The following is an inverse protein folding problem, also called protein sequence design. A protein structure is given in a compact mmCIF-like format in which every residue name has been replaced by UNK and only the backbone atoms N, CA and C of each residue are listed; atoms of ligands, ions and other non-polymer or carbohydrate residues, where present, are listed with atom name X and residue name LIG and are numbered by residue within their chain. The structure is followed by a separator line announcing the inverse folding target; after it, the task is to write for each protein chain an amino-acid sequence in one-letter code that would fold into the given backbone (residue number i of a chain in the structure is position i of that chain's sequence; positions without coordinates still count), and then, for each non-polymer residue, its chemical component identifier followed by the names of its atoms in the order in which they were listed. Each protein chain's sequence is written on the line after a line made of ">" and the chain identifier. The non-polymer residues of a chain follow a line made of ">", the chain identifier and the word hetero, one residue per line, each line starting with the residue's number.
data_IF_739180068347
#
_entry.id   IF_739180068347
#
_cell.length_a   1.000
_cell.length_b   1.000
_cell.length_c   1.000
_cell.angle_alpha   90.00
_cell.angle_beta   90.00
_cell.angle_gamma   90.00
#
_symmetry.space_group_name_H-M   'P 1'
#
loop_
_entity.id
_entity.type
_entity.pdbx_description
1 polymer ?
#
# COMPACT_ATOMS: atom_id res chain seq x y z
N UNK A 1 19.78 2.91 1.51
CA UNK A 1 18.53 2.15 1.67
C UNK A 1 18.84 0.67 2.07
N UNK A 2 18.17 -0.26 2.80
CA UNK A 2 18.20 -1.55 2.71
C UNK A 2 17.81 -2.21 1.06
N UNK A 3 18.70 -2.72 0.66
CA UNK A 3 18.13 -3.40 -0.70
C UNK A 3 18.08 -5.36 -0.80
N UNK A 4 16.52 -5.43 -1.22
CA UNK A 4 16.52 -6.85 -1.20
C UNK A 4 16.13 -7.05 -2.52
N UNK A 5 16.00 -8.09 -2.95
CA UNK A 5 16.25 -9.18 -4.27
C UNK A 5 14.84 -10.20 -4.33
N UNK A 6 14.25 -9.74 -4.94
CA UNK A 6 12.94 -10.48 -5.07
C UNK A 6 12.52 -11.26 -6.40
N UNK A 7 12.31 -12.32 -6.56
CA UNK A 7 11.97 -13.03 -7.43
C UNK A 7 10.18 -12.68 -7.63
N UNK A 8 9.98 -12.38 -8.94
CA UNK A 8 8.32 -12.21 -9.40
C UNK A 8 8.15 -13.11 -10.87
N UNK A 9 7.16 -13.43 -10.71
CA UNK A 9 6.54 -13.91 -11.71
C UNK A 9 6.47 -13.02 -12.97
N UNK A 10 6.44 -13.71 -14.27
CA UNK A 10 6.72 -12.80 -15.41
C UNK A 10 5.74 -11.89 -15.95
N UNK A 11 4.13 -12.04 -15.42
CA UNK A 11 3.15 -11.30 -15.67
C UNK A 11 3.22 -10.14 -14.64
N UNK A 12 3.82 -10.13 -13.18
CA UNK A 12 3.91 -9.13 -12.45
C UNK A 12 4.91 -8.14 -13.04
N UNK A 13 6.09 -8.39 -13.20
CA UNK A 13 7.29 -7.99 -13.92
C UNK A 13 6.81 -6.98 -15.12
N UNK A 14 6.12 -7.39 -15.59
CA UNK A 14 4.99 -6.76 -16.87
C UNK A 14 4.38 -5.50 -16.32
N UNK A 15 3.48 -5.97 -15.68
CA UNK A 15 2.78 -5.14 -14.87
C UNK A 15 3.66 -3.79 -14.60
N UNK A 16 4.70 -3.99 -13.59
CA UNK A 16 5.58 -2.88 -12.90
C UNK A 16 6.06 -2.38 -14.04
N UNK A 17 6.84 -2.73 -15.04
CA UNK A 17 6.97 -2.38 -16.37
C UNK A 17 5.99 -1.58 -17.07
N UNK A 18 4.94 -2.17 -17.00
CA UNK A 18 3.75 -0.96 -17.99
C UNK A 18 3.54 -0.02 -17.08
N UNK A 19 3.15 0.03 -16.07
CA UNK A 19 2.99 1.52 -15.07
C UNK A 19 4.22 2.19 -14.74
N UNK A 20 5.17 1.75 -14.70
CA UNK A 20 7.15 2.39 -14.83
C UNK A 20 6.82 3.00 -15.93
N UNK A 21 6.62 2.82 -17.29
CA UNK A 21 6.41 3.23 -18.54
C UNK A 21 5.68 4.79 -18.32
N UNK A 22 4.08 4.35 -18.16
CA UNK A 22 3.29 4.91 -18.05
C UNK A 22 3.51 6.56 -17.21
N UNK A 23 4.04 6.42 -15.56
CA UNK A 23 4.30 7.45 -14.80
C UNK A 23 5.21 8.07 -15.31
N UNK A 24 6.29 7.30 -16.35
CA UNK A 24 7.75 7.86 -16.61
C UNK A 24 8.76 7.87 -15.50
N UNK A 25 8.41 6.56 -14.59
CA UNK A 25 9.44 6.48 -13.30
C UNK A 25 9.80 5.26 -13.63
N UNK A 26 10.93 4.80 -12.70
CA UNK A 26 11.95 3.81 -12.56
C UNK A 26 10.82 2.29 -12.22
N UNK A 27 11.04 1.28 -12.68
CA UNK A 27 10.36 0.52 -12.10
C UNK A 27 10.79 0.03 -10.79
N UNK A 28 11.98 0.27 -10.07
CA UNK A 28 12.18 0.23 -9.06
C UNK A 28 11.24 1.14 -7.98
N UNK A 29 11.17 2.16 -8.32
CA UNK A 29 10.59 3.32 -7.79
C UNK A 29 8.49 2.99 -7.63
N UNK A 30 8.17 2.13 -8.89
CA UNK A 30 6.63 1.73 -8.95
C UNK A 30 6.48 1.19 -7.80
N UNK A 31 7.89 -0.54 -7.92
CA UNK A 31 7.94 -1.47 -6.94
C UNK A 31 7.62 -1.31 -5.71
N UNK A 32 8.33 -0.28 -4.98
CA UNK A 32 7.95 0.56 -3.54
C UNK A 32 6.95 0.97 -3.46
N UNK A 33 5.67 2.14 -4.57
CA UNK A 33 4.79 2.42 -4.36
C UNK A 33 3.56 1.51 -3.72
N UNK A 34 3.85 0.46 -4.89
CA UNK A 34 2.87 -0.83 -5.10
C UNK A 34 2.72 -1.51 -3.69
N UNK A 35 4.12 -1.68 -2.95
CA UNK A 35 4.53 -2.05 -1.77
C UNK A 35 3.43 -1.68 -0.98
N UNK A 36 4.37 -0.28 -0.92
CA UNK A 36 3.46 1.15 -0.22
C UNK A 36 1.62 0.82 0.14
N UNK A 37 0.81 0.33 -1.32
CA UNK A 37 -0.11 0.78 -1.80
C UNK A 37 -0.96 -0.78 -1.00
N UNK A 38 -0.17 -1.60 -1.41
CA UNK A 38 -0.34 -2.66 -0.54
C UNK A 38 -0.44 -3.52 0.61
N UNK A 39 0.17 -2.27 1.56
CA UNK A 39 0.60 -2.35 2.87
C UNK A 39 -0.90 -1.56 3.32
N UNK A 40 -1.01 -0.51 3.00
CA UNK A 40 -2.19 0.33 3.34
C UNK A 40 -3.71 -0.51 3.15
N UNK A 41 -3.90 -1.27 1.79
CA UNK A 41 -5.00 -1.84 1.35
C UNK A 41 -5.36 -3.02 2.87
N UNK A 42 -3.96 -3.82 3.28
CA UNK A 42 -4.20 -4.92 3.87
C UNK A 42 -4.35 -4.87 5.47
N UNK A 43 -3.96 -3.17 5.89
CA UNK A 43 -4.19 -2.70 7.06
C UNK A 43 -5.79 -2.19 6.98
N UNK A 44 -6.25 -1.41 6.22
CA UNK A 44 -7.34 -1.18 6.17
C UNK A 44 -8.22 -2.87 6.26
N UNK A 45 -7.86 -2.89 5.34
CA UNK A 45 -8.98 -4.35 5.00
C UNK A 45 -8.78 -5.63 6.65
N UNK A 46 -8.30 -5.51 7.48
CA UNK A 46 -8.36 -5.73 8.66
C UNK A 46 -9.03 -4.89 9.51
N UNK A 47 -8.74 -3.71 9.75
CA UNK A 47 -9.66 -3.07 10.24
C UNK A 47 -11.08 -3.41 10.02
N UNK A 48 -11.60 -3.39 8.58
CA UNK A 48 -12.98 -3.67 8.18
C UNK A 48 -13.44 -5.21 8.66
N UNK A 49 -12.87 -5.50 8.88
CA UNK A 49 -12.60 -7.50 9.05
C UNK A 49 -13.22 -7.58 11.01
N UNK A 50 -12.56 -6.39 11.89
CA UNK A 50 -12.56 -6.55 13.30
C UNK A 50 -11.75 -6.63 13.68
N UNK A 51 -10.24 -7.16 13.15
CA UNK A 51 -8.75 -7.23 13.61
C UNK A 51 -8.34 -6.74 14.03
N UNK A 52 -8.10 -4.98 13.70
CA UNK A 52 -7.79 -3.73 14.44
C UNK A 52 -8.52 -2.99 14.86
N UNK A 53 -8.20 -2.52 15.96
CA UNK A 53 -8.92 -1.14 16.12
C UNK A 53 -8.49 -0.05 15.20
N UNK A 54 -9.26 1.34 15.42
CA UNK A 54 -8.49 2.35 14.37
C UNK A 54 -7.35 3.19 15.13
N UNK A 55 -6.98 2.95 16.35
CA UNK A 55 -6.20 2.99 17.03
C UNK A 55 -4.72 2.61 16.63
N UNK A 56 -4.88 1.09 16.62
CA UNK A 56 -4.02 0.04 15.93
C UNK A 56 -3.81 0.60 14.44
N UNK A 57 -4.79 0.75 13.72
CA UNK A 57 -4.88 1.13 12.25
C UNK A 57 -3.72 2.78 12.16
N UNK A 58 -4.07 3.64 12.70
CA UNK A 58 -3.77 5.08 12.85
C UNK A 58 -1.77 4.22 13.22
N UNK A 59 -1.75 3.37 14.00
CA UNK A 59 -0.41 3.31 14.39
C UNK A 59 0.36 2.63 13.74
N UNK A 60 -0.03 1.81 12.97
CA UNK A 60 0.58 0.80 12.08
C UNK A 60 1.26 1.43 10.49
N UNK A 61 -0.11 2.40 10.48
CA UNK A 61 -0.15 3.62 9.20
C UNK A 61 0.49 4.64 9.58
N UNK A 62 1.40 5.08 10.65
CA UNK A 62 2.10 5.75 10.97
C UNK A 62 0.82 7.12 11.11
N UNK A 63 -0.02 7.36 11.41
CA UNK A 63 -1.00 8.44 10.80
C UNK A 63 -1.93 8.44 12.51
N UNK A 64 -1.97 9.85 11.96
CA UNK A 64 -2.92 10.00 13.47
C UNK A 64 -4.29 9.63 13.50
N UNK A 65 -5.26 9.43 14.32
CA UNK A 65 -6.54 8.85 14.09
C UNK A 65 -7.10 9.54 13.13
N UNK A 66 -7.23 10.77 13.33
CA UNK A 66 -8.04 11.84 12.46
C UNK A 66 -7.53 11.34 10.92
N UNK A 67 -6.11 11.53 10.78
CA UNK A 67 -5.91 11.46 9.10
C UNK A 67 -6.17 9.67 8.60
N UNK A 68 -6.49 9.06 9.43
CA UNK A 68 -6.74 7.45 9.64
C UNK A 68 -8.51 7.33 9.11
N UNK A 69 -9.22 8.40 9.52
CA UNK A 69 -10.98 8.16 9.31
C UNK A 69 -10.98 8.98 7.68
N UNK A 70 -10.00 9.66 7.73
CA UNK A 70 -10.03 10.38 6.60
C UNK A 70 -9.76 9.53 5.43
N UNK A 71 -8.71 8.81 5.55
CA UNK A 71 -8.40 7.50 4.39
C UNK A 71 -9.54 6.51 4.48
N UNK A 72 -10.25 6.35 5.25
CA UNK A 72 -11.27 5.10 5.18
C UNK A 72 -11.88 5.84 4.83
N UNK A 73 -12.59 7.38 4.74
CA UNK A 73 -13.55 7.56 3.72
C UNK A 73 -13.33 7.48 2.46
N UNK A 74 -12.39 8.55 2.24
CA UNK A 74 -11.47 8.25 1.23
C UNK A 74 -11.53 6.75 0.17
N UNK A 75 -11.36 5.71 1.24
CA UNK A 75 -11.38 4.18 0.28
C UNK A 75 -12.60 3.22 0.78
N UNK A 76 -14.01 4.27 1.12
CA UNK A 76 -15.59 4.00 1.20
C UNK A 76 -15.53 3.34 2.20
N UNK A 77 -14.62 2.74 3.11
CA UNK A 77 -14.43 2.10 4.50
C UNK A 77 -15.31 2.78 5.62
N UNK A 78 -16.81 2.24 6.33
CA UNK A 78 -17.28 2.81 7.55
C UNK A 78 -16.71 2.86 8.81
#
# INVERSE_FOLDING_TARGET
>A
MPVMSIRLEEKDLERIKSLASSDNKDQSTVARELISYAWNYLMVRRYAEGKLSLEGLARELGKTVSETIDLLAEMGVP
#
